data_IF_530020481514
#
_entry.id   IF_530020481514
#
_cell.length_a   1.000
_cell.length_b   1.000
_cell.length_c   1.000
_cell.angle_alpha   90.00
_cell.angle_beta   90.00
_cell.angle_gamma   90.00
#
_symmetry.space_group_name_H-M   'P 1'
#
loop_
_entity.id
_entity.type
_entity.pdbx_description
1 polymer ?
#
# COMPACT_ATOMS: atom_id res chain seq x y z
N UNK A 1 -11.34 -10.40 -8.13
CA UNK A 1 -11.07 -9.25 -9.41
C UNK A 1 -9.80 -8.84 -9.90
N UNK A 2 -8.94 -8.82 -9.18
CA UNK A 2 -7.62 -9.00 -9.59
C UNK A 2 -6.94 -9.79 -10.66
N UNK A 3 -7.40 -11.04 -10.32
CA UNK A 3 -7.08 -12.62 -10.60
C UNK A 3 -7.38 -12.46 -12.71
N UNK A 4 -8.72 -11.60 -12.52
CA UNK A 4 -9.29 -11.63 -13.36
C UNK A 4 -8.98 -10.50 -14.86
N UNK A 5 -8.85 -9.44 -13.63
CA UNK A 5 -7.77 -8.39 -14.89
C UNK A 5 -6.18 -9.05 -14.98
N UNK A 6 -5.59 -9.84 -14.77
CA UNK A 6 -4.37 -10.61 -14.93
C UNK A 6 -4.63 -11.34 -15.83
N UNK A 7 -5.47 -11.54 -16.17
CA UNK A 7 -5.51 -12.61 -17.48
C UNK A 7 -5.60 -12.08 -18.92
N UNK A 8 -5.81 -10.63 -18.61
CA UNK A 8 -6.19 -9.60 -20.05
C UNK A 8 -5.04 -9.21 -20.52
N UNK A 9 -4.82 -9.42 -21.76
CA UNK A 9 -3.61 -8.67 -22.79
C UNK A 9 -3.08 -8.15 -22.46
N UNK A 10 -3.74 -6.95 -21.86
CA UNK A 10 -3.17 -5.54 -21.86
C UNK A 10 -1.87 -5.96 -20.35
N UNK A 11 -2.51 -6.44 -19.70
CA UNK A 11 -1.76 -6.46 -18.07
C UNK A 11 -0.85 -7.33 -18.69
N UNK A 12 -0.59 -8.38 -19.26
CA UNK A 12 0.90 -9.08 -19.59
C UNK A 12 1.88 -8.48 -20.56
N UNK A 13 1.12 -7.42 -20.88
CA UNK A 13 2.30 -6.30 -21.78
C UNK A 13 3.15 -6.11 -20.47
N UNK A 14 2.28 -5.16 -19.05
CA UNK A 14 3.13 -4.40 -17.86
C UNK A 14 3.56 -5.51 -17.12
N UNK A 15 3.15 -6.96 -17.24
CA UNK A 15 3.79 -7.46 -16.31
C UNK A 15 3.09 -9.12 -16.09
N UNK A 16 4.54 -9.74 -15.51
CA UNK A 16 3.75 -10.92 -14.93
C UNK A 16 3.24 -11.17 -14.02
N UNK A 17 3.03 -10.56 -12.90
CA UNK A 17 1.94 -10.49 -12.11
C UNK A 17 2.95 -11.09 -10.45
N UNK A 18 4.41 -11.27 -11.09
CA UNK A 18 5.53 -11.58 -10.15
C UNK A 18 6.13 -10.43 -9.12
N UNK A 19 5.61 -9.44 -9.37
CA UNK A 19 6.31 -8.17 -8.73
C UNK A 19 5.42 -7.38 -8.28
N UNK A 20 5.57 -6.82 -6.95
CA UNK A 20 5.10 -6.32 -6.23
C UNK A 20 5.58 -4.64 -5.99
N UNK A 21 5.04 -3.17 -6.04
CA UNK A 21 5.49 -2.69 -5.44
C UNK A 21 4.25 -1.89 -3.86
N UNK A 22 5.38 -1.63 -3.07
CA UNK A 22 4.34 -1.12 -1.93
C UNK A 22 4.94 0.50 -1.31
N UNK A 23 4.35 1.17 -1.38
CA UNK A 23 4.52 2.31 -1.39
C UNK A 23 3.33 3.34 0.05
N UNK A 24 4.10 4.32 1.10
CA UNK A 24 3.76 4.80 1.59
C UNK A 24 3.12 6.53 1.56
N UNK A 25 1.77 6.61 0.79
CA UNK A 25 1.26 7.92 0.50
C UNK A 25 1.13 8.39 1.78
N UNK A 26 1.68 9.92 1.95
CA UNK A 26 1.35 10.67 3.10
C UNK A 26 0.59 11.66 3.43
N UNK A 27 -0.43 12.00 4.09
CA UNK A 27 -1.40 12.76 4.07
C UNK A 27 -1.89 13.43 5.61
N UNK A 28 -2.03 14.90 5.76
CA UNK A 28 -2.03 15.31 7.10
C UNK A 28 -3.49 15.62 7.05
N UNK A 29 -3.74 15.48 8.04
CA UNK A 29 -4.94 15.60 9.04
C UNK A 29 -5.38 16.18 9.92
N UNK A 30 -6.27 17.28 9.86
CA UNK A 30 -6.72 18.23 11.07
C UNK A 30 -7.40 17.69 12.23
N UNK A 31 -8.12 16.40 11.56
CA UNK A 31 -8.51 16.07 12.88
C UNK A 31 -8.25 14.41 13.77
N UNK A 32 -8.33 14.18 14.82
CA UNK A 32 -7.77 13.28 16.10
C UNK A 32 -8.32 12.61 15.23
N UNK A 33 -7.84 11.29 14.66
CA UNK A 33 -7.92 9.88 14.67
C UNK A 33 -7.73 8.95 15.41
N UNK A 34 -7.96 7.65 15.11
CA UNK A 34 -7.34 6.49 15.74
C UNK A 34 -5.62 6.26 15.45
N UNK A 35 -6.02 6.63 13.30
CA UNK A 35 -4.43 6.64 12.98
C UNK A 35 -3.77 7.74 12.85
N UNK A 36 -4.59 9.21 12.95
CA UNK A 36 -3.47 10.28 12.88
C UNK A 36 -2.81 10.67 13.77
N UNK A 37 -1.46 10.20 13.86
CA UNK A 37 -0.52 10.81 14.69
C UNK A 37 0.40 12.09 14.45
N UNK A 38 0.86 12.73 15.56
CA UNK A 38 1.77 13.99 14.92
C UNK A 38 2.98 13.30 14.41
N UNK A 39 3.70 13.86 13.49
CA UNK A 39 5.48 13.65 13.22
C UNK A 39 5.94 14.23 12.87
N UNK A 40 6.94 15.37 13.26
CA UNK A 40 7.45 16.31 12.92
C UNK A 40 8.16 16.07 10.95
N UNK A 41 8.93 15.09 11.39
CA UNK A 41 9.72 14.55 9.87
C UNK A 41 8.84 14.80 8.28
N UNK A 42 7.88 13.91 8.84
CA UNK A 42 6.53 13.95 7.86
C UNK A 42 5.54 15.03 7.49
N UNK A 43 4.87 15.14 8.88
CA UNK A 43 3.81 16.27 8.72
C UNK A 43 4.18 17.96 9.46
N UNK A 44 5.37 18.01 9.65
CA UNK A 44 5.50 19.03 10.76
C UNK A 44 5.29 19.49 11.82
N UNK A 45 4.46 20.74 12.05
CA UNK A 45 3.56 20.79 13.40
C UNK A 45 2.37 20.14 13.36
N UNK A 46 1.70 19.41 12.48
CA UNK A 46 0.67 18.76 11.76
C UNK A 46 0.47 17.43 12.76
N UNK A 47 -0.90 16.71 12.22
CA UNK A 47 -0.80 15.45 12.46
C UNK A 47 -0.86 14.78 10.98
N UNK A 48 -0.84 13.76 10.67
CA UNK A 48 -1.39 12.81 9.45
C UNK A 48 -1.67 11.46 9.87
N UNK A 49 -1.62 10.95 8.51
CA UNK A 49 -2.27 9.30 8.09
C UNK A 49 -0.85 9.04 6.95
N UNK A 50 -0.82 7.54 7.32
CA UNK A 50 0.27 7.13 6.12
C UNK A 50 -0.95 6.62 5.49
N UNK A 51 -1.10 6.09 3.98
CA UNK A 51 -2.34 5.27 3.16
C UNK A 51 -0.59 4.32 2.38
N UNK A 52 -0.52 2.95 2.66
CA UNK A 52 0.49 2.27 2.61
C UNK A 52 -0.63 1.35 1.65
N UNK A 53 -0.13 1.27 0.03
CA UNK A 53 -0.64 0.84 -1.14
C UNK A 53 0.37 -0.07 -1.62
N UNK A 54 -0.12 -1.79 -1.66
CA UNK A 54 0.26 -2.71 -2.81
C UNK A 54 -0.17 -2.30 -4.51
N UNK A 55 0.54 -2.47 -5.37
CA UNK A 55 0.27 -2.04 -6.30
C UNK A 55 1.07 -3.56 -7.24
N UNK A 56 0.25 -3.78 -8.10
CA UNK A 56 1.49 -5.21 -9.01
C UNK A 56 2.34 -4.89 -10.21
N UNK A 57 3.12 -5.40 -10.85
CA UNK A 57 3.72 -5.02 -12.31
C UNK A 57 2.15 -4.95 -12.90
N UNK A 58 1.26 -5.21 -12.76
CA UNK A 58 0.42 -5.33 -13.92
C UNK A 58 -0.97 -4.24 -13.98
N UNK A 59 -0.22 -3.13 -13.24
CA UNK A 59 -1.05 -1.81 -12.46
C UNK A 59 -2.10 -2.02 -11.83
N UNK A 60 -2.32 -3.32 -11.24
CA UNK A 60 -3.56 -3.76 -10.42
C UNK A 60 -3.17 -3.31 -8.86
N UNK A 61 -4.28 -2.58 -8.10
CA UNK A 61 -3.91 -2.51 -7.05
C UNK A 61 -4.33 -3.77 -5.74
N UNK A 62 -3.64 -4.27 -5.30
CA UNK A 62 -4.43 -5.60 -4.26
C UNK A 62 -4.95 -5.27 -3.24
N UNK A 63 -3.75 -4.48 -2.21
CA UNK A 63 -3.78 -4.62 -0.93
C UNK A 63 -3.68 -2.87 -0.46
N UNK A 64 -3.97 -2.30 0.59
CA UNK A 64 -4.12 -1.24 0.70
C UNK A 64 -4.51 -0.96 2.68
N UNK A 65 -3.55 0.02 3.64
CA UNK A 65 -3.98 0.25 4.84
C UNK A 65 -3.63 1.21 5.36
N UNK A 66 -4.67 1.70 6.11
CA UNK A 66 -4.18 2.99 6.67
C UNK A 66 -3.75 2.65 8.41
N UNK A 67 -2.47 3.62 8.60
CA UNK A 67 -1.18 3.37 9.48
C UNK A 67 -0.65 4.66 9.85
N UNK A 68 -0.37 4.31 11.34
CA UNK A 68 -0.16 6.06 11.76
C UNK A 68 1.17 6.48 11.44
N UNK A 69 1.54 7.87 10.81
CA UNK A 69 2.18 8.03 9.93
C UNK A 69 3.95 8.02 11.13
N UNK A 70 3.92 7.40 12.57
CA UNK A 70 4.81 7.68 13.73
C UNK A 70 5.31 6.57 13.82
N UNK A 71 4.73 4.99 12.70
CA UNK A 71 5.09 3.89 12.85
C UNK A 71 6.48 3.64 11.43
N UNK A 72 7.11 2.53 11.73
CA UNK A 72 7.85 2.16 10.61
C UNK A 72 7.05 1.25 9.52
N UNK A 73 7.45 1.73 8.52
CA UNK A 73 6.57 1.36 6.78
C UNK A 73 6.54 -0.37 7.15
N UNK A 74 8.12 -0.40 7.61
CA UNK A 74 8.24 -2.03 7.38
C UNK A 74 7.36 -3.30 8.14
N UNK A 75 6.97 -2.94 8.47
CA UNK A 75 6.11 -4.06 9.62
C UNK A 75 4.78 -4.30 8.20
N UNK A 76 3.99 -3.35 7.78
CA UNK A 76 3.13 -2.93 6.94
C UNK A 76 3.43 -3.77 5.86
N UNK A 77 4.51 -4.23 5.02
CA UNK A 77 5.14 -4.54 4.27
C UNK A 77 5.06 -6.11 4.28
N UNK A 78 5.53 -6.97 5.50
CA UNK A 78 5.08 -8.07 5.75
C UNK A 78 3.93 -8.45 5.73
N UNK A 79 3.05 -7.56 6.65
CA UNK A 79 1.74 -7.68 6.86
C UNK A 79 0.41 -7.83 5.76
N UNK A 80 1.18 -6.58 4.87
CA UNK A 80 0.29 -7.16 3.46
C UNK A 80 0.70 -8.21 2.53
N UNK A 81 1.86 -9.02 2.64
CA UNK A 81 2.36 -9.58 1.49
C UNK A 81 1.98 -11.31 2.28
N UNK A 82 1.58 -10.91 3.83
CA UNK A 82 1.19 -12.09 4.47
C UNK A 82 -0.34 -12.24 4.33
N UNK A 83 -0.88 -11.08 4.63
CA UNK A 83 -2.65 -11.28 4.09
C UNK A 83 -2.91 -10.96 2.86
N UNK A 84 -2.44 -10.97 1.65
CA UNK A 84 -3.08 -10.91 0.42
C UNK A 84 -4.22 -11.80 -0.34
N UNK A 85 -5.22 -11.99 -0.66
CA UNK A 85 -6.43 -12.63 -0.98
C UNK A 85 -6.43 -12.63 -2.24
N UNK A 86 -5.27 -12.67 -3.15
CA UNK A 86 -4.85 -12.40 -4.47
C UNK A 86 -5.02 -13.79 -4.83
N UNK A 87 -4.48 -14.44 -6.27
CA UNK A 87 -3.79 -15.07 -6.68
C UNK A 87 -2.21 -14.69 -7.22
N UNK A 88 -1.83 -13.65 -6.65
CA UNK A 88 -0.46 -13.02 -7.30
C UNK A 88 0.45 -13.45 -5.89
N UNK A 89 1.61 -14.09 -6.47
CA UNK A 89 2.94 -14.53 -5.71
C UNK A 89 3.92 -13.74 -5.95
N UNK A 90 4.16 -12.57 -5.69
CA UNK A 90 5.41 -11.93 -6.07
C UNK A 90 6.07 -11.91 -4.34
N UNK A 91 7.68 -12.40 -5.57
CA UNK A 91 8.78 -13.18 -4.61
C UNK A 91 9.82 -11.76 -4.78
#
# INVERSE_FOLDING_TARGET
LVDFQATLPLAQIWGGGEVASADGMRFVTPVRTINAGPNRKYFGNNRGITWYNFVSDQYSGFHGIVIPGTLRDSIFVLEGLLEQETGLNPT
#
